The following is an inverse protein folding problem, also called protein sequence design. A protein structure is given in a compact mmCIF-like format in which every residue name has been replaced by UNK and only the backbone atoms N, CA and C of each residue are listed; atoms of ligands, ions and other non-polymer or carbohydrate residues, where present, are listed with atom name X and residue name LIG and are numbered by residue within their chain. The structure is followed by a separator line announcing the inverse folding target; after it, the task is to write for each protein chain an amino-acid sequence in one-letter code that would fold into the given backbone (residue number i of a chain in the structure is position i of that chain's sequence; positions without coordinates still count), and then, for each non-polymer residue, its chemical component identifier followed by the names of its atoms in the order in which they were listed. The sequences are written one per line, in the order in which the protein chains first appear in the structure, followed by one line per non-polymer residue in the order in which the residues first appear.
data_IF_156118499988
#
_entry.id   IF_156118499988
#
_cell.length_a   1.000
_cell.length_b   1.000
_cell.length_c   1.000
_cell.angle_alpha   90.00
_cell.angle_beta   90.00
_cell.angle_gamma   90.00
#
_symmetry.space_group_name_H-M   'P 1'
#
loop_
_entity.id
_entity.type
_entity.pdbx_description
1 polymer ?
#
# COMPACT_ATOMS: atom_id res chain seq x y z
N UNK A 1 -32.79 13.24 -3.21
CA UNK A 1 -31.60 11.98 -2.20
C UNK A 1 -30.47 12.56 -0.97
N UNK A 2 -30.21 12.29 -0.14
CA UNK A 2 -29.68 12.82 0.84
C UNK A 2 -28.20 12.37 0.26
N UNK A 3 -27.01 13.54 0.06
CA UNK A 3 -25.61 13.40 -0.36
C UNK A 3 -24.89 13.25 0.88
N UNK A 4 -25.33 12.19 1.16
CA UNK A 4 -24.32 11.99 2.39
C UNK A 4 -22.74 11.09 2.33
N UNK A 5 -21.78 12.13 2.05
CA UNK A 5 -20.55 11.41 1.80
C UNK A 5 -20.44 10.52 3.04
N UNK A 6 -20.11 9.22 2.37
CA UNK A 6 -19.76 7.77 2.26
C UNK A 6 -17.88 7.34 2.62
N UNK A 7 -17.23 7.21 2.59
CA UNK A 7 -15.87 7.12 2.77
C UNK A 7 -15.27 5.75 2.77
N UNK A 8 -14.16 5.30 2.10
CA UNK A 8 -13.80 4.20 2.43
C UNK A 8 -12.09 4.13 2.76
N UNK A 9 -11.61 3.68 4.03
CA UNK A 9 -10.34 3.30 4.52
C UNK A 9 -9.67 2.15 4.42
N UNK A 10 -8.58 1.96 3.71
CA UNK A 10 -8.43 0.24 3.38
C UNK A 10 -6.68 0.66 3.63
N UNK A 11 -6.45 0.28 5.36
CA UNK A 11 -4.93 0.36 5.49
C UNK A 11 -4.62 1.53 6.73
N UNK A 12 -4.09 1.92 8.31
CA UNK A 12 -3.82 2.57 8.52
C UNK A 12 -4.90 3.61 9.28
N UNK A 13 -4.75 4.02 10.73
CA UNK A 13 -5.32 4.63 11.43
C UNK A 13 -4.60 5.91 11.47
N UNK A 14 -4.59 7.33 11.30
CA UNK A 14 -3.55 8.65 11.19
C UNK A 14 -4.56 9.71 11.10
N UNK A 15 -4.22 10.71 11.49
CA UNK A 15 -4.51 12.23 10.75
C UNK A 15 -5.00 12.68 9.65
N UNK A 16 -4.61 11.35 8.50
CA UNK A 16 -5.12 11.66 7.53
C UNK A 16 -7.07 12.21 7.41
N UNK A 17 -7.33 11.52 8.26
CA UNK A 17 -9.10 11.46 7.88
C UNK A 17 -9.85 12.55 8.91
N UNK A 18 -9.05 13.53 9.70
CA UNK A 18 -9.05 14.69 9.64
C UNK A 18 -8.94 15.95 8.82
N UNK A 19 -7.96 15.49 8.40
CA UNK A 19 -7.07 16.28 6.80
C UNK A 19 -8.31 16.40 5.71
N UNK A 20 -8.75 15.17 5.39
CA UNK A 20 -10.05 14.69 4.30
C UNK A 20 -11.31 15.44 4.30
N UNK A 21 -11.41 15.71 5.31
CA UNK A 21 -13.01 16.25 6.43
C UNK A 21 -12.62 17.79 6.53
N UNK A 22 -11.06 18.28 6.61
CA UNK A 22 -11.00 19.51 6.84
C UNK A 22 -11.33 20.48 5.08
N UNK A 23 -10.98 19.16 4.45
CA UNK A 23 -10.81 19.41 2.86
C UNK A 23 -12.06 19.71 2.59
N UNK A 24 -12.97 18.85 2.64
CA UNK A 24 -14.16 18.84 2.24
C UNK A 24 -15.52 19.42 2.91
N UNK A 25 -15.19 19.96 3.94
CA UNK A 25 -15.77 21.03 4.70
C UNK A 25 -15.38 22.25 3.89
N UNK A 26 -13.80 22.83 3.90
CA UNK A 26 -13.61 23.62 2.95
C UNK A 26 -13.91 23.98 1.74
N UNK A 27 -14.48 22.84 1.07
CA UNK A 27 -14.51 23.16 -0.40
C UNK A 27 -16.01 22.99 -0.74
N UNK A 28 -16.76 22.46 0.41
CA UNK A 28 -18.36 22.45 0.25
C UNK A 28 -18.35 24.35 1.48
N UNK A 29 -17.99 24.91 1.87
CA UNK A 29 -18.20 26.21 2.66
C UNK A 29 -17.79 27.41 1.27
N UNK A 30 -16.31 27.26 0.84
CA UNK A 30 -15.96 27.62 -0.66
C UNK A 30 -17.47 27.78 -1.68
N UNK A 31 -17.74 26.54 -2.05
CA UNK A 31 -18.33 26.40 -2.78
C UNK A 31 -20.17 26.95 -2.48
N UNK A 32 -20.86 26.84 -1.38
CA UNK A 32 -22.02 26.95 -1.18
C UNK A 32 -22.34 28.59 -0.20
N UNK A 33 -21.35 28.94 0.50
CA UNK A 33 -21.08 29.42 1.55
C UNK A 33 -21.83 29.24 2.85
N UNK A 34 -22.65 28.05 3.08
CA UNK A 34 -23.32 27.75 3.72
C UNK A 34 -21.99 26.52 5.17
N UNK A 35 -22.57 26.27 6.26
CA UNK A 35 -21.89 25.89 7.21
C UNK A 35 -21.76 24.09 7.32
N UNK A 36 -21.25 23.43 7.11
CA UNK A 36 -20.61 22.41 6.53
C UNK A 36 -20.78 21.36 7.85
N UNK A 37 -21.19 22.31 9.02
CA UNK A 37 -21.66 21.13 10.59
C UNK A 37 -23.02 20.91 10.25
N UNK A 38 -24.11 21.45 9.91
CA UNK A 38 -25.25 21.47 10.01
C UNK A 38 -25.62 20.51 8.98
N UNK A 39 -24.95 20.40 7.31
CA UNK A 39 -25.37 20.34 6.19
C UNK A 39 -24.92 18.51 6.14
N UNK A 40 -23.31 18.43 6.59
CA UNK A 40 -22.55 16.89 6.10
C UNK A 40 -22.71 16.32 7.19
N UNK A 41 -22.94 14.80 6.59
CA UNK A 41 -22.41 13.86 7.82
C UNK A 41 -21.76 13.28 6.87
N UNK A 42 -20.20 12.76 8.01
CA UNK A 42 -19.17 11.73 7.43
C UNK A 42 -19.40 10.30 8.19
N UNK A 43 -19.58 9.16 7.37
CA UNK A 43 -19.43 8.07 7.12
C UNK A 43 -18.42 7.30 6.82
N UNK A 44 -17.11 6.69 7.76
CA UNK A 44 -15.94 6.56 7.42
C UNK A 44 -15.84 4.60 7.76
N UNK A 45 -15.64 3.96 6.43
CA UNK A 45 -15.77 2.41 6.98
C UNK A 45 -14.03 2.00 6.42
N UNK A 46 -13.93 1.56 7.39
CA UNK A 46 -12.34 0.66 7.69
C UNK A 46 -12.48 -0.55 6.86
N UNK A 47 -11.84 -0.99 6.04
CA UNK A 47 -11.91 -2.38 5.24
C UNK A 47 -10.68 -2.99 5.65
N UNK A 48 -10.23 -4.33 6.01
CA UNK A 48 -8.87 -5.12 6.65
C UNK A 48 -9.46 -6.34 5.84
N UNK A 49 -8.89 -7.19 6.17
CA UNK A 49 -8.95 -8.55 6.48
C UNK A 49 -10.15 -9.48 7.13
N UNK A 50 -10.55 -10.35 7.13
CA UNK A 50 -11.46 -10.80 8.53
C UNK A 50 -11.05 -10.92 9.14
N UNK A 51 -9.91 -11.70 9.89
CA UNK A 51 -8.44 -11.69 10.86
C UNK A 51 -8.32 -10.60 11.50
N UNK A 52 -8.61 -9.08 10.68
CA UNK A 52 -8.04 -8.02 11.43
C UNK A 52 -8.67 -7.92 12.67
N UNK A 53 -7.91 -7.23 13.81
CA UNK A 53 -8.31 -7.03 15.11
C UNK A 53 -9.10 -5.84 14.95
N UNK A 54 -10.81 -5.18 14.47
CA UNK A 54 -11.71 -4.22 14.22
C UNK A 54 -11.41 -4.24 15.51
N UNK A 55 -11.55 -5.18 16.81
CA UNK A 55 -11.90 -4.38 18.38
C UNK A 55 -10.77 -3.43 18.48
N UNK A 56 -9.57 -3.75 18.29
CA UNK A 56 -8.50 -2.49 18.64
C UNK A 56 -8.41 -1.44 18.28
N UNK A 57 -8.72 -1.43 16.68
CA UNK A 57 -9.24 -0.22 15.93
C UNK A 57 -10.00 0.60 16.39
N UNK A 58 -11.02 0.37 16.54
CA UNK A 58 -12.33 0.62 17.32
C UNK A 58 -12.29 1.35 19.05
N UNK A 59 -11.40 0.83 19.42
CA UNK A 59 -11.14 1.27 20.77
C UNK A 59 -9.67 2.46 20.65
N UNK A 60 -9.63 2.65 19.60
CA UNK A 60 -8.47 3.35 19.27
C UNK A 60 -9.05 4.88 18.97
N UNK A 61 -10.13 4.57 18.37
CA UNK A 61 -10.46 5.77 17.16
C UNK A 61 -10.74 7.06 18.92
N UNK A 62 -10.61 8.61 18.20
CA UNK A 62 -10.39 9.39 18.64
C UNK A 62 -12.14 9.94 19.20
N UNK A 63 -11.79 10.06 20.75
CA UNK A 63 -13.35 10.81 21.25
C UNK A 63 -13.89 12.30 20.64
N UNK A 64 -15.12 12.54 19.95
CA UNK A 64 -15.64 13.79 19.72
C UNK A 64 -15.26 14.13 18.03
N UNK A 65 -15.06 12.72 17.44
CA UNK A 65 -15.36 12.93 16.00
C UNK A 65 -16.41 13.12 14.93
N UNK A 66 -16.31 14.12 14.28
CA UNK A 66 -17.32 14.26 13.57
C UNK A 66 -17.80 13.68 12.55
N UNK A 67 -17.22 12.51 12.69
CA UNK A 67 -17.87 11.31 11.53
C UNK A 67 -17.99 9.93 12.22
N UNK A 68 -19.08 9.28 11.67
CA UNK A 68 -19.66 7.59 12.07
C UNK A 68 -18.69 6.63 11.66
N UNK A 69 -18.76 5.58 12.19
CA UNK A 69 -17.90 4.51 11.61
C UNK A 69 -18.45 3.41 11.11
N UNK A 70 -17.64 2.24 10.27
CA UNK A 70 -18.14 0.85 10.18
C UNK A 70 -16.92 -0.16 10.05
N UNK A 71 -17.01 -0.92 10.29
CA UNK A 71 -15.85 -2.13 9.66
C UNK A 71 -16.30 -2.92 8.68
N UNK A 72 -15.42 -3.36 7.68
CA UNK A 72 -16.28 -3.85 6.86
C UNK A 72 -15.01 -4.89 5.92
N UNK A 73 -15.19 -6.17 6.60
CA UNK A 73 -14.24 -7.16 6.91
C UNK A 73 -13.95 -7.78 4.88
N UNK A 74 -13.27 -7.94 4.79
CA UNK A 74 -13.07 -8.51 3.69
C UNK A 74 -11.78 -7.77 2.89
N UNK A 75 -11.16 -9.03 1.84
CA UNK A 75 -9.96 -8.25 0.55
C UNK A 75 -10.15 -7.56 0.01
N UNK A 76 -9.31 -6.17 0.05
CA UNK A 76 -9.74 -5.25 -0.88
C UNK A 76 -9.19 -5.50 -2.45
N UNK A 77 -8.42 -6.97 -2.80
CA UNK A 77 -8.85 -7.26 -3.84
C UNK A 77 -10.17 -7.35 -4.65
N UNK A 78 -11.23 -7.46 -4.32
CA UNK A 78 -12.16 -7.67 -4.79
C UNK A 78 -13.43 -6.51 -4.08
N UNK A 79 -14.62 -6.89 -4.83
CA UNK A 79 -15.81 -6.31 -4.32
C UNK A 79 -15.84 -6.70 -2.62
N UNK A 80 -16.16 -5.29 -1.98
CA UNK A 80 -16.16 -5.44 -0.80
C UNK A 80 -17.44 -4.21 -0.12
N UNK A 81 -17.63 -3.14 -1.04
CA UNK A 81 -19.18 -2.60 -0.90
C UNK A 81 -19.96 -2.36 -1.81
N UNK A 82 -20.96 -1.87 -1.89
CA UNK A 82 -22.42 -1.74 -2.75
C UNK A 82 -22.00 -0.85 -4.03
N UNK A 83 -22.38 -1.20 -4.77
CA UNK A 83 -22.36 -0.18 -6.00
C UNK A 83 -22.74 0.97 -5.89
N UNK A 84 -21.49 1.90 -6.19
CA UNK A 84 -21.57 3.63 -5.51
C UNK A 84 -21.78 4.37 -4.38
N UNK A 85 -21.42 3.86 -3.37
CA UNK A 85 -21.29 3.45 -1.78
C UNK A 85 -20.61 4.28 -1.34
N UNK A 86 -19.86 4.70 -2.04
CA UNK A 86 -18.32 5.90 -1.02
C UNK A 86 -18.04 6.90 -2.37
N UNK A 87 -17.43 8.32 -1.74
CA UNK A 87 -16.96 9.13 -2.63
C UNK A 87 -15.47 9.50 -2.54
N UNK A 88 -14.91 9.04 -1.47
CA UNK A 88 -13.64 9.29 -1.69
C UNK A 88 -13.07 8.14 -1.08
N UNK A 89 -12.06 7.33 -1.64
CA UNK A 89 -11.29 6.17 -1.06
C UNK A 89 -10.00 6.59 -0.43
N UNK A 90 -9.24 5.46 0.50
CA UNK A 90 -7.95 6.34 0.13
C UNK A 90 -7.39 4.30 0.96
N UNK A 91 -6.38 4.25 0.08
CA UNK A 91 -5.66 3.05 0.16
C UNK A 91 -4.14 3.16 0.84
N UNK A 92 -3.98 3.13 2.30
CA UNK A 92 -2.80 3.38 3.00
C UNK A 92 -2.02 2.47 3.32
N UNK A 93 -0.49 2.62 2.57
CA UNK A 93 0.60 1.46 2.81
C UNK A 93 -0.29 0.21 2.47
N UNK A 94 -1.13 -0.33 1.99
CA UNK A 94 -1.97 -1.75 1.06
C UNK A 94 -1.54 -1.83 -0.10
N UNK A 95 -1.30 -0.97 -1.23
CA UNK A 95 -1.69 -0.78 -2.60
C UNK A 95 0.00 -1.51 -3.45
N UNK A 96 1.15 -2.30 -1.85
CA UNK A 96 2.63 -2.98 -2.52
C UNK A 96 2.06 -4.29 -2.49
N UNK A 97 0.88 -4.98 -1.54
CA UNK A 97 0.23 -6.02 -1.29
C UNK A 97 0.29 -6.84 -2.66
N UNK A 98 0.32 -8.74 -2.03
CA UNK A 98 -0.42 -9.40 -3.79
C UNK A 98 -1.40 -10.19 -2.80
N UNK A 99 -2.26 -10.69 -3.60
CA UNK A 99 -2.96 -11.55 -3.08
C UNK A 99 -2.71 -13.21 -3.06
N UNK A 100 -1.70 -13.42 -3.95
CA UNK A 100 -0.64 -14.33 -3.32
C UNK A 100 0.75 -14.21 -3.90
N UNK A 101 1.28 -15.27 -3.39
CA UNK A 101 2.86 -15.78 -3.98
C UNK A 101 2.44 -16.62 -5.01
N UNK A 102 3.15 -16.19 -6.34
CA UNK A 102 3.40 -17.09 -7.29
C UNK A 102 3.60 -18.55 -7.25
N UNK A 103 2.62 -19.33 -7.39
CA UNK A 103 3.36 -21.00 -7.42
C UNK A 103 4.90 -21.27 -7.84
N UNK A 104 5.13 -20.61 -8.61
CA UNK A 104 6.41 -21.04 -9.76
C UNK A 104 7.19 -20.38 -8.67
N UNK A 105 7.65 -19.35 -8.22
CA UNK A 105 8.77 -18.88 -7.39
C UNK A 105 8.94 -19.24 -6.11
N UNK A 106 7.60 -20.75 -5.82
CA UNK A 106 7.77 -20.92 -4.24
C UNK A 106 8.17 -22.42 -4.64
N UNK A 107 8.22 -23.31 -6.11
CA UNK A 107 8.05 -24.02 -5.67
C UNK A 107 10.05 -24.69 -6.19
N UNK A 108 10.71 -25.04 -5.47
CA UNK A 108 12.20 -25.22 -5.21
C UNK A 108 12.54 -26.09 -6.86
N UNK A 109 11.41 -26.92 -7.32
CA UNK A 109 11.96 -27.56 -8.66
C UNK A 109 11.79 -26.91 -9.61
N UNK A 110 11.24 -25.86 -9.25
CA UNK A 110 11.00 -25.03 -10.39
C UNK A 110 11.65 -24.27 -10.86
N UNK A 111 12.38 -24.25 -12.23
CA UNK A 111 13.67 -22.77 -12.94
C UNK A 111 13.06 -21.67 -12.60
N UNK A 112 12.02 -21.50 -11.79
CA UNK A 112 12.00 -20.06 -11.59
C UNK A 112 11.93 -20.31 -10.07
N UNK A 113 11.96 -20.61 -9.00
CA UNK A 113 12.52 -20.77 -7.81
C UNK A 113 13.01 -19.40 -7.35
N UNK A 114 12.61 -18.49 -6.64
CA UNK A 114 12.80 -17.60 -6.15
C UNK A 114 13.69 -18.03 -4.75
N UNK A 115 15.10 -18.01 -4.71
CA UNK A 115 16.04 -18.47 -3.61
C UNK A 115 15.78 -17.07 -2.56
N UNK A 116 15.24 -16.14 -2.66
CA UNK A 116 15.18 -15.02 -1.83
C UNK A 116 13.64 -15.02 -1.14
N UNK A 117 14.09 -14.01 -0.27
CA UNK A 117 12.49 -13.64 0.54
C UNK A 117 11.78 -12.90 -0.33
N UNK A 118 11.93 -12.36 -0.87
CA UNK A 118 11.00 -10.96 -1.70
C UNK A 118 11.90 -11.07 -3.06
N UNK A 119 11.36 -10.21 -3.83
CA UNK A 119 11.77 -9.55 -5.04
C UNK A 119 12.75 -8.69 -5.30
N UNK A 120 14.00 -9.12 -6.00
CA UNK A 120 15.17 -8.13 -4.95
C UNK A 120 15.23 -7.58 -6.75
N UNK A 121 14.63 -7.82 -8.05
CA UNK A 121 14.55 -7.25 -9.18
C UNK A 121 16.25 -7.92 -10.17
N UNK A 122 16.87 -8.56 -9.15
CA UNK A 122 18.15 -9.50 -9.91
C UNK A 122 17.77 -10.23 -11.26
N UNK A 123 16.82 -11.00 -10.97
CA UNK A 123 16.01 -12.06 -11.57
C UNK A 123 14.74 -11.67 -12.68
N UNK A 124 15.22 -11.31 -13.98
CA UNK A 124 14.03 -10.31 -14.41
C UNK A 124 13.33 -11.35 -14.60
N UNK A 125 13.14 -13.11 -14.93
CA UNK A 125 12.02 -13.83 -15.04
C UNK A 125 11.59 -14.16 -13.55
N UNK A 126 11.94 -14.01 -12.46
CA UNK A 126 11.15 -14.13 -11.25
C UNK A 126 10.46 -12.76 -11.35
N UNK A 127 11.16 -11.56 -11.38
CA UNK A 127 10.39 -10.20 -11.08
C UNK A 127 9.53 -10.02 -12.11
N UNK A 128 9.13 -10.94 -12.98
CA UNK A 128 8.21 -10.75 -14.24
C UNK A 128 6.82 -11.64 -13.91
N UNK A 129 7.01 -12.31 -13.23
CA UNK A 129 6.26 -13.50 -12.19
C UNK A 129 5.36 -13.10 -11.06
N UNK A 130 6.25 -11.93 -10.28
CA UNK A 130 5.71 -10.93 -9.29
C UNK A 130 5.09 -10.25 -10.15
N UNK A 131 5.50 -9.57 -10.92
CA UNK A 131 4.85 -8.36 -11.49
C UNK A 131 3.22 -8.90 -12.44
N UNK A 132 3.35 -9.79 -13.09
CA UNK A 132 2.16 -10.68 -13.40
C UNK A 132 0.96 -10.87 -12.21
N UNK A 133 1.85 -11.00 -11.49
CA UNK A 133 0.36 -11.49 -10.16
C UNK A 133 -0.08 -10.09 -9.74
N UNK A 134 1.65 -9.39 -9.22
CA UNK A 134 0.57 -7.52 -9.18
C UNK A 134 -0.12 -6.99 -10.02
N UNK A 135 0.42 -7.15 -11.53
CA UNK A 135 -0.91 -6.48 -12.42
C UNK A 135 -2.21 -7.28 -12.60
N UNK A 136 -2.29 -8.77 -11.96
CA UNK A 136 -3.49 -9.06 -11.96
C UNK A 136 -4.45 -8.46 -10.51
N UNK A 137 -3.63 -8.47 -9.52
CA UNK A 137 -4.47 -8.05 -8.55
C UNK A 137 -4.61 -6.61 -8.65
N UNK A 138 -4.34 -5.97 -8.89
CA UNK A 138 -4.25 -4.46 -9.16
C UNK A 138 -5.04 -4.36 -10.01
N UNK A 139 -5.39 -4.93 -11.03
CA UNK A 139 -6.48 -4.31 -12.48
C UNK A 139 -7.67 -4.94 -11.12
N UNK A 140 -7.80 -6.32 -10.65
CA UNK A 140 -9.10 -6.79 -9.87
C UNK A 140 -9.44 -5.74 -8.26
N UNK A 141 -8.45 -5.27 -8.07
CA UNK A 141 -8.56 -4.33 -6.87
C UNK A 141 -9.42 -2.95 -7.98
N UNK A 142 -8.57 -2.42 -8.46
CA UNK A 142 -9.12 -1.15 -9.51
C UNK A 142 -10.51 -1.33 -9.92
N UNK A 143 -11.11 -2.35 -10.90
CA UNK A 143 -12.00 -2.61 -11.46
C UNK A 143 -13.22 -2.78 -10.15
N UNK A 144 -12.93 -3.46 -8.86
CA UNK A 144 -13.98 -3.33 -7.53
C UNK A 144 -13.97 -2.46 -7.13
N UNK A 145 -13.50 -1.23 -6.73
CA UNK A 145 -13.22 -0.04 -6.83
C UNK A 145 -13.99 1.21 -7.65
N UNK A 146 -14.13 0.73 -8.95
CA UNK A 146 -14.43 1.43 -10.16
C UNK A 146 -15.90 1.17 -10.33
N UNK A 147 -16.46 -0.03 -9.58
CA UNK A 147 -18.12 -0.18 -9.40
C UNK A 147 -18.70 0.01 -7.96
N UNK A 148 -17.91 0.33 -6.90
CA UNK A 148 -17.89 1.07 -5.84
C UNK A 148 -17.97 2.55 -5.42
N UNK A 149 -16.99 3.17 -6.55
CA UNK A 149 -17.11 4.11 -6.18
C UNK A 149 -18.64 5.65 -6.67
N UNK A 150 -18.79 6.51 -6.38
CA UNK A 150 -19.55 7.01 -7.44
C UNK A 150 -18.68 7.70 -8.49
N UNK A 151 -19.13 7.97 -9.32
CA UNK A 151 -18.79 8.55 -10.63
C UNK A 151 -18.32 10.02 -10.11
N UNK A 152 -17.17 10.38 -11.07
CA UNK A 152 -15.91 11.55 -10.16
C UNK A 152 -15.80 11.32 -9.07
N UNK A 153 -15.65 9.97 -7.77
CA UNK A 153 -15.14 9.78 -7.30
C UNK A 153 -13.67 9.98 -6.79
N UNK A 154 -13.09 9.78 -5.95
CA UNK A 154 -11.35 10.19 -5.90
C UNK A 154 -10.58 8.87 -5.18
N UNK A 155 -9.70 7.90 -5.34
CA UNK A 155 -9.23 7.45 -4.93
C UNK A 155 -7.35 7.34 -4.47
N UNK A 156 -7.29 7.72 -3.27
CA UNK A 156 -5.53 8.21 -2.78
C UNK A 156 -5.13 6.85 -2.54
N UNK A 157 -4.13 6.60 -3.25
CA UNK A 157 -3.14 5.31 -3.23
C UNK A 157 -1.86 6.32 -2.22
N UNK A 158 -1.83 5.76 -1.35
CA UNK A 158 -0.68 6.52 -0.42
C UNK A 158 0.37 5.11 -0.24
N UNK A 159 1.42 4.80 -0.34
CA UNK A 159 2.41 3.19 -0.20
C UNK A 159 3.61 3.62 -0.98
N UNK A 160 4.36 2.36 -0.95
CA UNK A 160 5.92 2.19 -1.74
C UNK A 160 5.85 2.09 -2.72
N UNK A 161 6.89 2.71 -3.30
CA UNK A 161 7.36 1.94 -4.83
C UNK A 161 8.64 2.01 -4.92
N UNK A 162 9.24 1.77 -6.47
CA UNK A 162 10.25 1.93 -7.03
C UNK A 162 10.59 3.43 -7.96
N UNK A 163 11.59 3.77 -8.09
CA UNK A 163 11.77 4.80 -9.32
C UNK A 163 12.25 3.85 -10.75
N UNK A 164 12.24 4.13 -11.61
CA UNK A 164 11.80 3.14 -12.79
C UNK A 164 13.67 2.93 -13.08
N UNK A 165 14.11 1.57 -13.36
CA UNK A 165 15.43 1.05 -13.11
C UNK A 165 15.95 0.60 -11.84
N UNK A 166 15.56 1.02 -11.23
CA UNK A 166 16.12 0.99 -9.24
C UNK A 166 15.69 -0.29 -8.92
N UNK A 167 16.77 -1.10 -8.63
CA UNK A 167 16.34 -2.72 -8.06
C UNK A 167 15.47 -2.40 -6.47
N UNK A 168 14.89 -3.48 -6.40
CA UNK A 168 14.34 -3.37 -4.35
C UNK A 168 15.80 -3.75 -3.82
N UNK A 169 16.45 -4.76 -4.75
CA UNK A 169 17.96 -4.67 -3.53
C UNK A 169 18.90 -3.83 -3.92
N UNK A 170 18.65 -2.62 -4.54
CA UNK A 170 19.56 -1.18 -4.51
C UNK A 170 18.78 -0.32 -3.31
N UNK A 171 17.55 -0.45 -2.39
CA UNK A 171 17.11 0.57 -2.09
C UNK A 171 17.88 -0.44 -0.24
N UNK A 172 17.58 0.50 0.69
CA UNK A 172 17.43 -0.17 2.08
C UNK A 172 16.72 -0.67 2.72
N UNK A 173 15.38 -0.63 2.10
CA UNK A 173 13.81 -1.83 2.20
C UNK A 173 14.26 -3.18 2.31
N UNK A 174 15.45 -3.02 0.44
CA UNK A 174 15.43 -4.39 0.31
C UNK A 174 16.57 -5.26 0.87
N UNK A 175 17.49 -4.35 1.26
CA UNK A 175 18.59 -4.82 1.83
C UNK A 175 18.19 -5.10 3.05
N UNK A 176 17.42 -4.62 4.23
CA UNK A 176 16.55 -5.20 5.31
C UNK A 176 15.97 -6.22 5.30
N UNK A 177 15.11 -6.54 4.13
CA UNK A 177 14.39 -7.28 3.12
C UNK A 177 15.51 -9.06 3.21
N UNK A 178 16.66 -8.36 2.84
CA UNK A 178 17.97 -9.16 2.31
C UNK A 178 18.74 -9.83 3.73
N UNK A 179 19.05 -9.11 5.48
CA UNK A 179 18.84 -9.38 6.09
C UNK A 179 18.04 -10.12 7.09
N UNK A 180 16.71 -9.87 6.67
CA UNK A 180 15.84 -10.87 7.40
C UNK A 180 15.50 -12.37 7.12
N UNK A 181 15.94 -12.47 5.66
CA UNK A 181 16.02 -13.50 4.51
C UNK A 181 17.50 -14.70 4.76
N UNK A 182 18.60 -13.45 5.34
CA UNK A 182 19.91 -14.51 5.16
C UNK A 182 19.45 -15.20 6.67
N UNK A 183 18.83 -13.79 7.77
CA UNK A 183 19.20 -14.83 9.09
C UNK A 183 17.80 -15.89 9.32
N UNK A 184 16.77 -16.09 8.30
CA UNK A 184 15.23 -16.72 8.81
C UNK A 184 16.62 -18.41 7.66
N UNK A 185 17.51 -18.13 6.71
CA UNK A 185 17.91 -19.24 5.98
C UNK A 185 18.79 -19.74 7.09
N UNK A 186 19.61 -18.88 8.01
CA UNK A 186 20.59 -19.63 9.23
C UNK A 186 19.91 -20.36 10.11
N UNK A 187 18.62 -20.40 10.65
CA UNK A 187 17.69 -20.53 11.10
C UNK A 187 17.54 -22.04 11.13
N UNK A 188 16.82 -21.86 9.21
CA UNK A 188 16.21 -22.95 9.03
C UNK A 188 17.50 -24.14 8.61
N UNK A 189 18.77 -23.88 8.28
CA UNK A 189 19.67 -24.44 8.52
C UNK A 189 20.24 -25.16 9.93
N UNK A 190 19.90 -24.73 10.72
CA UNK A 190 20.20 -25.32 12.37
C UNK A 190 18.84 -26.23 12.41
N UNK A 191 17.81 -26.79 11.63
CA UNK A 191 16.43 -27.52 11.56
C UNK A 191 16.01 -26.59 13.12
N UNK A 192 16.25 -25.64 13.56
CA UNK A 192 15.09 -24.85 14.40
C UNK A 192 13.94 -24.48 13.81
N UNK A 193 13.54 -24.62 12.50
CA UNK A 193 12.05 -23.92 11.80
C UNK A 193 12.69 -24.42 10.17
N UNK A 194 11.53 -24.79 9.79
CA UNK A 194 10.82 -25.50 8.61
C UNK A 194 10.97 -24.15 7.71
N UNK A 195 11.35 -24.15 6.91
CA UNK A 195 11.83 -23.05 5.58
C UNK A 195 10.55 -22.56 4.86
N UNK A 196 9.02 -23.20 5.01
CA UNK A 196 8.06 -23.09 3.88
C UNK A 196 7.51 -21.71 3.69
N UNK A 197 7.79 -20.76 4.74
CA UNK A 197 6.60 -19.68 4.93
C UNK A 197 7.45 -18.17 4.71
N UNK A 198 8.67 -18.15 3.88
CA UNK A 198 9.20 -17.08 4.09
C UNK A 198 9.33 -16.30 2.33
N UNK A 199 7.91 -16.50 1.89
CA UNK A 199 8.00 -15.46 0.86
C UNK A 199 6.93 -14.04 1.22
N UNK A 200 7.62 -12.92 1.00
CA UNK A 200 6.75 -12.10 1.21
C UNK A 200 5.80 -11.53 0.19
N UNK A 201 4.34 -11.33 0.32
CA UNK A 201 3.25 -11.41 -0.88
C UNK A 201 3.46 -9.93 -0.93
N UNK A 202 4.48 -8.90 -1.21
CA UNK A 202 4.69 -8.08 -1.50
C UNK A 202 5.54 -7.92 -2.70
N UNK A 203 5.29 -7.02 -3.71
CA UNK A 203 6.08 -6.01 -4.66
C UNK A 203 6.07 -4.53 -4.46
N UNK A 204 7.02 -4.33 -5.30
CA UNK A 204 7.47 -2.46 -4.89
C UNK A 204 7.10 -2.48 -6.13
N UNK A 205 5.98 -1.98 -7.30
CA UNK A 205 6.35 -1.72 -8.26
C UNK A 205 6.86 -0.27 -8.62
N UNK A 206 7.58 -0.59 -10.31
CA UNK A 206 8.79 0.68 -10.39
C UNK A 206 7.29 1.65 -10.46
N UNK A 207 7.61 3.01 -11.10
CA UNK A 207 6.55 3.95 -11.54
C UNK A 207 6.03 4.23 -12.69
N UNK A 208 6.81 3.65 -13.59
CA UNK A 208 6.43 2.92 -15.03
C UNK A 208 5.58 1.91 -15.06
N UNK A 209 5.42 1.18 -14.07
CA UNK A 209 5.03 -0.44 -14.41
C UNK A 209 3.50 0.10 -13.66
N UNK A 210 3.65 0.47 -12.55
CA UNK A 210 2.32 1.61 -11.85
C UNK A 210 0.78 2.23 -12.85
N UNK A 211 2.12 3.09 -13.45
CA UNK A 211 1.06 4.00 -14.54
C UNK A 211 0.80 3.39 -15.68
N UNK A 212 1.14 2.31 -15.99
CA UNK A 212 0.75 1.88 -16.94
C UNK A 212 -0.34 0.39 -16.87
N UNK A 213 -0.65 0.03 -15.50
CA UNK A 213 -1.65 -0.45 -15.17
C UNK A 213 -2.58 -0.22 -14.69
N UNK A 214 -2.50 1.20 -14.41
CA UNK A 214 -3.58 1.99 -14.19
C UNK A 214 -3.94 2.60 -15.60
N UNK A 215 -3.20 3.00 -16.71
CA UNK A 215 -3.35 3.05 -17.82
C UNK A 215 -4.82 2.16 -18.78
N UNK A 216 -3.74 0.89 -18.19
CA UNK A 216 -4.30 -0.14 -19.66
C UNK A 216 -5.83 -0.52 -17.91
N UNK A 217 -6.13 -0.38 -17.14
CA UNK A 217 -7.21 -0.66 -16.73
C UNK A 217 -8.41 0.47 -17.46
N UNK A 218 -8.16 1.67 -17.30
CA UNK A 218 -9.32 2.69 -18.14
C UNK A 218 -10.25 2.82 -17.21
N UNK A 219 -10.07 2.84 -15.90
CA UNK A 219 -11.29 2.98 -14.88
C UNK A 219 -11.20 4.26 -14.81
N UNK A 220 -10.08 4.85 -14.26
CA UNK A 220 -9.22 5.72 -13.50
C UNK A 220 -8.81 6.82 -14.73
N UNK A 221 -8.26 7.88 -13.92
CA UNK A 221 -7.77 9.15 -14.37
C UNK A 221 -6.36 8.80 -13.10
N UNK A 222 -5.31 9.52 -14.00
CA UNK A 222 -3.92 9.62 -13.30
C UNK A 222 -4.24 11.32 -12.77
N UNK A 223 -4.75 12.38 -11.56
CA UNK A 223 -5.07 13.32 -11.14
C UNK A 223 -3.53 14.18 -10.78
N UNK A 224 -2.85 12.70 -9.76
CA UNK A 224 -2.07 13.44 -9.39
C UNK A 224 -0.27 11.77 -9.08
N UNK A 225 0.72 12.12 -9.08
CA UNK A 225 1.46 10.92 -8.58
C UNK A 225 2.30 12.05 -8.24
N UNK A 226 2.19 12.30 -7.31
CA UNK A 226 3.57 13.01 -6.23
C UNK A 226 4.15 11.82 -5.36
N UNK A 227 5.96 11.78 -5.48
CA UNK A 227 7.37 11.47 -4.66
C UNK A 227 6.97 12.34 -3.20
N UNK A 228 6.50 11.43 -1.80
CA UNK A 228 6.74 11.94 -1.00
C UNK A 228 8.01 11.64 -0.59
N UNK A 229 8.86 12.64 -0.02
CA UNK A 229 10.07 12.68 0.93
C UNK A 229 9.65 12.56 1.86
N UNK A 230 9.93 11.49 2.64
CA UNK A 230 9.09 10.97 4.33
C UNK A 230 10.60 11.73 5.43
N UNK A 231 10.03 13.00 5.70
CA UNK A 231 10.80 13.26 6.78
C UNK A 231 11.45 13.15 7.69
N UNK A 232 10.93 11.93 8.21
CA UNK A 232 11.95 10.36 8.70
C UNK A 232 13.11 9.91 7.86
N UNK A 233 13.26 9.96 6.18
CA UNK A 233 13.95 9.45 5.82
C UNK A 233 15.20 9.72 6.90
N UNK A 234 16.00 10.88 6.97
CA UNK A 234 17.14 11.04 7.96
C UNK A 234 17.39 10.41 9.42
N UNK A 235 16.29 10.89 9.92
CA UNK A 235 15.89 9.70 11.15
C UNK A 235 16.44 8.52 10.87
N UNK A 236 15.75 7.53 10.34
CA UNK A 236 15.92 6.80 10.00
C UNK A 236 17.50 6.01 9.33
N UNK A 237 17.93 6.99 8.66
CA UNK A 237 19.39 6.93 8.05
C UNK A 237 19.89 7.17 9.34
N UNK A 238 20.24 8.28 10.19
CA UNK A 238 20.35 8.14 11.66
C UNK A 238 20.39 7.14 12.55
N UNK A 239 19.13 6.38 12.69
CA UNK A 239 19.18 5.17 13.19
C UNK A 239 19.52 4.22 12.87
N UNK A 240 20.01 3.81 11.51
CA UNK A 240 20.45 2.82 10.97
C UNK A 240 22.63 3.39 10.59
N UNK A 241 22.80 4.70 10.84
CA UNK A 241 24.12 5.22 11.08
C UNK A 241 24.26 4.89 13.08
N UNK A 242 22.84 4.67 13.81
CA UNK A 242 23.18 3.82 15.60
C UNK A 242 23.63 2.71 15.28
N UNK A 243 23.14 1.87 14.01
CA UNK A 243 23.39 0.53 14.38
C UNK A 243 24.36 0.47 13.68
N UNK A 244 25.43 1.51 12.76
CA UNK A 244 26.63 1.12 12.27
C UNK A 244 27.48 0.85 12.90
N UNK A 245 27.52 1.45 14.31
CA UNK A 245 28.25 0.97 15.49
C UNK A 245 28.85 0.05 15.43
N UNK A 246 28.09 -1.11 15.18
CA UNK A 246 27.50 -2.81 15.65
C UNK A 246 27.76 -3.59 14.61
N UNK A 247 27.72 -3.26 13.36
CA UNK A 247 27.60 -4.43 12.62
C UNK A 247 28.50 -4.62 11.21
N UNK A 248 29.96 -4.73 11.47
CA UNK A 248 31.37 -4.07 10.64
C UNK A 248 31.32 -5.00 9.39
N UNK A 249 30.21 -5.91 8.86
CA UNK A 249 31.19 -6.59 7.51
C UNK A 249 30.11 -6.47 6.01
N UNK A 250 29.03 -5.93 6.76
CA UNK A 250 27.94 -5.67 5.89
C UNK A 250 27.75 -4.11 4.92
N UNK A 251 28.38 -3.41 5.14
CA UNK A 251 28.60 -2.12 4.97
C UNK A 251 28.58 -0.73 4.44
N UNK A 252 29.32 -1.79 2.86
CA UNK A 252 29.66 -0.68 1.65
C UNK A 252 28.37 -1.12 1.21
N UNK A 253 27.51 -1.71 0.74
CA UNK A 253 26.05 -1.68 0.15
C UNK A 253 25.13 -1.29 0.49
N UNK A 254 25.22 -0.40 1.98
CA UNK A 254 24.18 0.40 2.50
C UNK A 254 24.45 1.95 1.92
N UNK A 255 25.89 2.20 2.21
CA UNK A 255 25.99 3.63 2.03
C UNK A 255 25.96 3.69 0.45
N UNK A 256 25.71 3.01 -0.73
CA UNK A 256 25.48 3.29 -1.59
C UNK A 256 24.22 2.97 -2.04
N UNK A 257 23.57 2.90 -1.32
CA UNK A 257 21.64 2.39 -1.47
C UNK A 257 20.98 3.68 -2.14
N UNK A 258 20.15 3.17 -3.04
CA UNK A 258 19.08 4.73 -4.06
C UNK A 258 17.76 4.52 -3.01
N UNK A 259 17.62 5.90 -3.17
CA UNK A 259 16.69 6.47 -2.31
C UNK A 259 15.07 5.24 -2.68
N UNK A 260 14.67 4.67 -2.10
CA UNK A 260 12.90 3.94 -2.65
C UNK A 260 12.01 5.31 -2.56
N UNK A 261 11.03 4.74 -3.53
CA UNK A 261 9.68 6.09 -3.62
C UNK A 261 8.87 5.78 -2.54
N UNK A 262 8.30 6.67 -2.34
CA UNK A 262 7.09 6.45 -1.49
C UNK A 262 6.02 7.46 -2.32
N UNK A 263 4.62 7.02 -3.01
CA UNK A 263 3.91 7.82 -3.37
C UNK A 263 2.30 8.33 -2.78
N UNK A 264 2.07 9.16 -3.44
CA UNK A 264 0.54 9.31 -3.39
C UNK A 264 0.08 9.53 -4.74
N UNK A 265 -0.76 8.64 -5.03
CA UNK A 265 -1.52 8.71 -6.13
C UNK A 265 -2.72 8.89 -5.95
N UNK A 266 -3.48 10.22 -6.85
CA UNK A 266 -4.58 10.64 -6.68
C UNK A 266 -5.08 10.11 -8.26
N UNK A 267 -6.35 9.13 -7.88
CA UNK A 267 -7.16 8.99 -9.23
C UNK A 267 -8.37 9.63 -8.86
N UNK A 268 -8.79 9.59 -10.09
CA UNK A 268 -10.40 10.35 -10.22
C UNK A 268 -10.91 8.97 -11.07
N UNK A 269 -12.30 8.66 -10.36
CA UNK A 269 -12.89 7.50 -11.15
C UNK A 269 -13.43 8.60 -13.02
N UNK A 270 -13.58 7.63 -13.92
CA UNK A 270 -14.02 8.03 -15.12
C UNK A 270 -15.74 8.11 -15.19
#
# INVERSE_FOLDING_TARGET
MSTTPQWVMIGGEGPEMKNIIDAVEDKYRKGTGQNPEEDIEFQVLFNDFTNNGFNTLFQALPAGRRYYTAGVPGSFFGRVLPKQSFHIGVINYAFHFTSKIPKEITDRDSPLWNRDMHCTGFDEAVKKSYLDQYSADTTNLLDARAEELVPGGLMLLLGSGLRDGVKMSETAKGMVMDFIGASLNDLAQLHIYNFILNYTPLYFAEEGELRQIIKENGKFTIEAFEDIIHPYADAMRKAFELVEVKAREEFSRIQNSKPGMQYLIVLRKN
#
